data_IF_368544073269
#
_entry.id   IF_368544073269
#
_cell.length_a   1.000
_cell.length_b   1.000
_cell.length_c   1.000
_cell.angle_alpha   90.00
_cell.angle_beta   90.00
_cell.angle_gamma   90.00
#
_symmetry.space_group_name_H-M   'P 1'
#
loop_
_entity.id
_entity.type
_entity.pdbx_description
1 polymer ?
#
# COMPACT_ATOMS: atom_id res chain seq x y z
N UNK A 1 22.66 17.82 16.74
CA UNK A 1 21.25 17.28 16.54
C UNK A 1 21.59 15.93 16.70
N UNK A 2 20.34 15.50 17.03
CA UNK A 2 19.97 14.09 16.91
C UNK A 2 19.85 13.56 14.77
N UNK A 3 20.32 12.37 14.68
CA UNK A 3 20.20 12.14 13.52
C UNK A 3 18.55 11.75 13.20
N UNK A 4 17.87 11.98 12.35
CA UNK A 4 16.33 11.77 12.26
C UNK A 4 16.59 10.10 12.03
N UNK A 5 15.57 9.57 12.52
CA UNK A 5 14.90 8.04 12.24
C UNK A 5 14.33 8.18 10.57
N UNK A 6 14.71 6.72 10.59
CA UNK A 6 14.34 6.49 8.95
C UNK A 6 13.07 5.63 8.97
N UNK A 7 11.88 6.18 8.54
CA UNK A 7 10.72 6.04 8.06
C UNK A 7 10.57 5.16 6.64
N UNK A 8 10.89 3.91 6.54
CA UNK A 8 11.29 3.13 5.03
C UNK A 8 9.67 2.80 4.66
N UNK A 9 9.09 3.42 3.41
CA UNK A 9 8.03 2.76 3.06
C UNK A 9 8.25 2.05 1.65
N UNK A 10 8.22 0.70 1.66
CA UNK A 10 7.85 -0.60 0.35
C UNK A 10 6.77 -0.12 -0.32
N UNK A 11 6.71 -0.42 -1.58
CA UNK A 11 5.57 -0.10 -2.26
C UNK A 11 5.95 -1.30 -3.77
N UNK A 12 4.87 -1.82 -4.24
CA UNK A 12 5.04 -2.52 -5.45
C UNK A 12 5.92 -1.86 -6.74
N UNK A 13 5.48 -0.59 -6.64
CA UNK A 13 6.13 -0.25 -8.49
C UNK A 13 6.54 1.67 -8.16
N UNK A 14 6.94 2.11 -9.47
CA UNK A 14 7.42 3.52 -9.59
C UNK A 14 6.32 4.21 -9.19
N UNK A 15 5.18 4.04 -10.31
CA UNK A 15 3.89 5.40 -10.08
C UNK A 15 3.41 4.86 -8.92
N UNK A 16 3.45 4.02 -7.88
CA UNK A 16 3.14 3.97 -6.15
C UNK A 16 3.98 5.03 -5.73
N UNK A 17 5.19 4.90 -5.35
CA UNK A 17 6.10 6.28 -5.67
C UNK A 17 6.05 7.63 -5.76
N UNK A 18 5.49 7.83 -7.25
CA UNK A 18 5.30 8.93 -8.07
C UNK A 18 3.67 9.69 -6.70
N UNK A 19 2.76 8.70 -6.65
CA UNK A 19 1.37 9.59 -6.28
C UNK A 19 1.67 9.31 -4.65
N UNK A 20 2.39 8.36 -3.77
CA UNK A 20 2.39 8.70 -2.04
C UNK A 20 3.98 9.19 -1.79
N UNK A 21 4.98 9.22 -2.44
CA UNK A 21 6.20 9.42 -1.72
C UNK A 21 6.35 10.71 -1.15
N UNK A 22 5.18 11.94 -2.09
CA UNK A 22 5.76 13.30 -1.70
C UNK A 22 4.90 13.44 -0.47
N UNK A 23 3.96 12.32 -0.14
CA UNK A 23 3.06 12.85 0.84
C UNK A 23 3.37 12.04 2.03
N UNK A 24 3.56 10.81 1.71
CA UNK A 24 4.47 10.31 2.95
C UNK A 24 5.88 11.25 3.82
N UNK A 25 6.43 11.82 2.15
CA UNK A 25 7.74 12.49 2.67
C UNK A 25 7.31 13.56 3.93
N UNK A 26 6.90 14.68 3.30
CA UNK A 26 5.97 15.62 4.17
C UNK A 26 5.24 15.21 5.50
N UNK A 27 4.41 14.02 5.54
CA UNK A 27 3.54 13.68 6.68
C UNK A 27 4.60 13.09 7.47
N UNK A 28 5.81 12.50 7.80
CA UNK A 28 6.63 11.75 8.48
C UNK A 28 7.37 13.14 8.99
N UNK A 29 8.00 13.76 8.09
CA UNK A 29 9.02 14.34 8.31
C UNK A 29 8.43 15.82 9.30
N UNK A 30 7.35 16.36 8.67
CA UNK A 30 6.57 17.71 8.84
C UNK A 30 5.71 17.24 9.98
N UNK A 31 4.85 16.63 10.16
CA UNK A 31 3.69 16.28 10.98
C UNK A 31 3.90 15.22 12.00
N UNK A 32 4.52 14.38 11.43
CA UNK A 32 4.42 12.81 12.72
C UNK A 32 5.93 13.00 13.33
N UNK A 33 6.77 12.06 12.78
CA UNK A 33 7.99 12.07 13.73
C UNK A 33 9.26 12.67 13.43
N UNK A 34 9.57 13.73 12.64
CA UNK A 34 10.80 14.27 12.44
C UNK A 34 11.50 13.53 11.26
N UNK A 35 10.96 12.68 10.69
CA UNK A 35 11.89 11.30 10.36
C UNK A 35 12.03 11.47 8.85
N UNK A 36 13.28 10.82 8.45
CA UNK A 36 13.53 10.83 6.87
C UNK A 36 12.82 9.86 6.09
N UNK A 37 12.10 9.89 5.39
CA UNK A 37 11.43 8.87 4.53
C UNK A 37 11.80 8.42 3.36
N UNK A 38 12.03 6.69 3.61
CA UNK A 38 12.87 6.62 1.88
C UNK A 38 11.73 5.91 1.82
N UNK A 39 11.63 5.73 0.39
CA UNK A 39 11.21 4.97 -0.30
C UNK A 39 11.83 3.83 -1.34
N UNK A 40 11.35 2.48 -1.20
CA UNK A 40 11.69 1.39 -2.14
C UNK A 40 10.65 0.59 -2.92
N UNK A 41 11.23 0.14 -4.36
CA UNK A 41 10.17 -1.20 -4.31
C UNK A 41 10.49 -2.03 -4.91
N UNK A 42 9.35 -3.13 -4.04
CA UNK A 42 9.44 -4.62 -3.97
C UNK A 42 8.57 -5.03 -3.92
N UNK A 43 7.90 -5.59 -5.17
CA UNK A 43 6.70 -6.78 -5.36
C UNK A 43 7.57 -8.53 -4.63
N UNK A 44 7.64 -8.46 -3.60
CA UNK A 44 8.21 -9.73 -2.94
C UNK A 44 7.02 -10.42 -3.31
N UNK A 45 5.66 -10.27 -2.97
CA UNK A 45 3.94 -11.18 -2.72
C UNK A 45 3.91 -12.18 -3.84
N UNK A 46 4.41 -11.81 -5.18
CA UNK A 46 4.33 -12.76 -6.22
C UNK A 46 5.45 -13.43 -6.63
N UNK A 47 6.53 -12.97 -6.59
CA UNK A 47 7.93 -13.85 -7.10
C UNK A 47 7.92 -14.95 -6.40
N UNK A 48 8.10 -15.94 -6.82
CA UNK A 48 7.92 -17.76 -6.67
C UNK A 48 9.76 -17.60 -7.33
N UNK A 49 10.46 -18.27 -5.98
CA UNK A 49 11.61 -17.94 -5.69
C UNK A 49 12.74 -19.36 -5.26
N UNK A 50 11.78 -20.42 -6.08
CA UNK A 50 11.80 -21.78 -5.01
C UNK A 50 11.98 -21.55 -3.31
N UNK A 51 12.30 -22.92 -3.12
CA UNK A 51 12.17 -23.57 -1.64
C UNK A 51 12.82 -22.53 -0.44
N UNK A 52 13.68 -21.82 -0.57
CA UNK A 52 15.01 -21.79 0.19
C UNK A 52 15.16 -20.44 1.28
N UNK A 53 14.05 -19.32 1.04
CA UNK A 53 13.50 -18.31 1.85
C UNK A 53 11.48 -17.97 1.89
N UNK A 54 11.75 -17.78 3.30
CA UNK A 54 10.47 -17.87 4.26
C UNK A 54 10.25 -15.98 3.45
N UNK A 55 9.00 -15.71 3.38
CA UNK A 55 8.66 -13.81 2.93
C UNK A 55 9.08 -13.32 3.97
N UNK A 56 9.25 -13.39 5.42
CA UNK A 56 10.01 -12.58 6.28
C UNK A 56 11.70 -12.59 6.21
N UNK A 57 12.40 -13.68 5.60
CA UNK A 57 13.34 -13.42 5.20
C UNK A 57 13.92 -12.85 4.20
N UNK A 58 13.04 -12.99 2.43
CA UNK A 58 13.19 -12.09 1.82
C UNK A 58 12.95 -10.34 2.14
N UNK A 59 11.72 -10.44 3.03
CA UNK A 59 11.95 -8.79 3.27
C UNK A 59 12.62 -7.96 4.18
N UNK A 60 13.49 -9.10 5.11
CA UNK A 60 14.90 -8.97 6.06
C UNK A 60 15.91 -8.90 5.34
N UNK A 61 15.90 -9.35 4.10
CA UNK A 61 17.09 -9.33 3.27
C UNK A 61 17.30 -8.21 2.32
N UNK A 62 16.10 -7.51 1.89
CA UNK A 62 15.49 -6.29 1.28
C UNK A 62 15.82 -5.24 1.69
N UNK A 63 15.52 -5.35 3.62
CA UNK A 63 15.48 -4.09 4.13
C UNK A 63 17.08 -3.97 4.43
N UNK A 64 17.58 -4.90 5.30
CA UNK A 64 18.92 -4.80 5.54
C UNK A 64 20.24 -4.78 3.93
N UNK A 65 19.65 -4.71 3.02
CA UNK A 65 20.34 -4.58 1.43
C UNK A 65 20.31 -3.34 1.29
N UNK A 66 19.38 -2.38 1.31
CA UNK A 66 18.78 -1.04 1.31
C UNK A 66 19.36 -0.65 2.61
N UNK A 67 19.48 -0.83 4.01
CA UNK A 67 20.83 -0.38 5.37
C UNK A 67 21.78 -0.04 4.87
N UNK A 68 22.32 -1.58 3.77
CA UNK A 68 23.77 -1.30 3.42
C UNK A 68 23.90 -0.51 2.96
N UNK A 69 23.29 -0.26 1.78
CA UNK A 69 23.46 0.99 0.53
C UNK A 69 23.57 2.36 1.16
N UNK A 70 23.02 2.58 2.48
CA UNK A 70 22.32 4.24 3.11
C UNK A 70 23.59 3.90 4.05
N UNK A 71 24.14 2.68 5.02
CA UNK A 71 24.96 2.58 6.06
C UNK A 71 24.02 3.25 7.16
N UNK A 72 22.58 2.49 6.83
CA UNK A 72 22.17 2.44 8.11
C UNK A 72 22.16 0.94 9.11
N UNK A 73 22.05 1.39 10.44
CA UNK A 73 21.91 0.29 10.80
C UNK A 73 20.22 -0.14 11.44
N UNK A 74 19.81 -1.54 12.10
CA UNK A 74 18.59 -1.58 12.46
C UNK A 74 17.75 -1.09 13.39
N UNK A 75 19.07 0.18 14.22
CA UNK A 75 18.84 0.88 15.35
C UNK A 75 18.00 2.44 14.73
N UNK A 76 18.58 2.21 13.18
CA UNK A 76 18.34 4.07 12.62
C UNK A 76 16.94 3.98 11.83
N UNK A 77 16.01 3.01 12.01
CA UNK A 77 14.67 3.02 11.66
C UNK A 77 13.67 3.31 12.87
N UNK A 78 12.64 4.10 12.84
CA UNK A 78 11.84 4.05 13.38
C UNK A 78 10.59 2.98 12.68
N UNK A 79 10.50 2.77 11.73
CA UNK A 79 9.10 1.72 11.38
C UNK A 79 9.86 1.11 9.90
N UNK A 80 8.90 0.00 9.41
CA UNK A 80 8.65 -0.30 7.68
C UNK A 80 7.54 -0.05 7.90
N UNK A 81 6.99 0.32 6.71
CA UNK A 81 5.51 0.58 6.25
C UNK A 81 5.41 -0.19 5.26
N UNK A 82 4.58 -1.26 4.22
CA UNK A 82 4.61 -1.86 3.11
C UNK A 82 3.11 -1.43 2.88
N UNK A 83 2.90 -0.79 1.25
CA UNK A 83 1.79 -0.66 0.87
C UNK A 83 1.91 -2.02 -0.28
N UNK A 84 0.65 -2.84 -0.26
CA UNK A 84 0.41 -3.86 -1.36
C UNK A 84 -0.69 -4.15 -1.69
N UNK A 85 -0.46 -4.67 -2.76
CA UNK A 85 -2.39 -4.67 -3.84
C UNK A 85 -2.53 -5.82 -3.33
N UNK A 86 -3.16 -6.28 -3.48
CA UNK A 86 -4.34 -7.49 -3.37
C UNK A 86 -4.58 -8.15 -4.30
N UNK A 87 -4.92 -7.72 -5.46
CA UNK A 87 -4.98 -8.16 -7.34
C UNK A 87 -6.30 -9.34 -7.06
N UNK A 88 -6.76 -9.00 -6.24
CA UNK A 88 -8.00 -10.58 -5.84
C UNK A 88 -7.75 -11.39 -5.30
N UNK A 89 -6.64 -11.39 -4.40
CA UNK A 89 -5.82 -12.84 -3.80
C UNK A 89 -6.71 -13.77 -3.24
N UNK A 90 -7.79 -12.57 -2.67
CA UNK A 90 -8.32 -14.13 -1.35
C UNK A 90 -9.98 -14.08 -2.18
N UNK A 91 -9.68 -13.73 -3.34
CA UNK A 91 -11.46 -14.36 -4.39
C UNK A 91 -11.49 -15.61 -4.50
N UNK A 92 -12.63 -16.57 -4.63
CA UNK A 92 -12.74 -17.91 -4.98
C UNK A 92 -12.11 -18.47 -6.18
N UNK A 93 -11.69 -19.14 -6.63
CA UNK A 93 -10.47 -19.61 -8.10
C UNK A 93 -12.02 -19.43 -8.96
N UNK A 94 -13.02 -20.23 -8.79
CA UNK A 94 -14.32 -20.00 -9.43
C UNK A 94 -14.44 -18.85 -10.30
N UNK A 95 -14.33 -17.69 -9.56
CA UNK A 95 -14.40 -15.98 -9.73
C UNK A 95 -13.27 -15.62 -10.69
N UNK A 96 -12.24 -16.64 -10.75
CA UNK A 96 -11.29 -16.49 -11.71
C UNK A 96 -11.69 -17.12 -13.49
N UNK A 97 -11.94 -16.42 -14.54
CA UNK A 97 -12.64 -16.83 -15.62
C UNK A 97 -11.66 -16.79 -16.54
N UNK A 98 -11.24 -18.42 -17.07
CA UNK A 98 -10.61 -17.86 -18.24
C UNK A 98 -11.23 -17.37 -19.78
N UNK A 99 -10.85 -16.81 -20.39
CA UNK A 99 -10.78 -15.89 -22.01
C UNK A 99 -9.30 -16.17 -22.52
N UNK A 100 -9.37 -16.91 -23.86
CA UNK A 100 -8.43 -17.16 -24.61
C UNK A 100 -8.13 -16.00 -25.50
N UNK A 101 -9.06 -15.12 -25.39
CA UNK A 101 -9.16 -13.85 -26.98
C UNK A 101 -8.62 -12.61 -26.38
N UNK A 102 -8.11 -12.43 -24.67
CA UNK A 102 -7.53 -11.15 -24.44
C UNK A 102 -5.97 -11.38 -24.20
N UNK A 103 -5.48 -10.03 -23.90
CA UNK A 103 -4.44 -10.65 -24.17
C UNK A 103 -3.73 -10.41 -22.69
N UNK A 104 -4.23 -9.00 -21.72
CA UNK A 104 -4.08 -8.73 -20.53
C UNK A 104 -4.97 -9.33 -19.01
N UNK A 105 -4.63 -9.49 -18.18
CA UNK A 105 -5.55 -9.58 -17.00
C UNK A 105 -6.53 -8.37 -16.67
N UNK A 106 -7.76 -9.25 -16.82
CA UNK A 106 -8.59 -7.68 -16.56
C UNK A 106 -9.81 -7.93 -15.14
N UNK A 107 -9.58 -6.79 -14.57
CA UNK A 107 -10.40 -6.66 -12.92
C UNK A 107 -11.46 -6.43 -13.40
N UNK A 108 -12.80 -6.86 -12.57
CA UNK A 108 -14.07 -6.26 -12.32
C UNK A 108 -13.92 -6.19 -10.92
N UNK A 109 -14.84 -5.95 -10.43
CA UNK A 109 -15.67 -5.72 -9.04
C UNK A 109 -16.29 -7.45 -8.43
N UNK A 110 -16.44 -8.28 -9.43
CA UNK A 110 -16.59 -9.57 -9.25
C UNK A 110 -15.52 -10.44 -9.88
N UNK A 111 -15.01 -10.54 -10.58
CA UNK A 111 -13.90 -11.27 -11.29
C UNK A 111 -13.00 -11.07 -11.91
N UNK A 112 -11.85 -11.82 -11.67
CA UNK A 112 -10.81 -11.53 -12.66
C UNK A 112 -10.80 -12.50 -14.31
N UNK A 113 -10.80 -11.79 -15.48
CA UNK A 113 -10.84 -12.42 -16.58
C UNK A 113 -9.18 -12.65 -16.87
N UNK A 114 -8.78 -13.54 -17.36
CA UNK A 114 -7.20 -14.52 -17.60
C UNK A 114 -7.74 -15.36 -18.88
N UNK A 115 -6.16 -14.80 -19.79
CA UNK A 115 -5.60 -15.86 -20.65
C UNK A 115 -5.14 -17.91 -19.82
N UNK A 116 -5.09 -17.37 -18.83
CA UNK A 116 -4.06 -18.37 -17.82
C UNK A 116 -5.08 -18.48 -16.42
N UNK A 117 -5.66 -19.46 -16.58
CA UNK A 117 -6.62 -19.25 -15.24
C UNK A 117 -5.59 -20.23 -14.43
N UNK A 118 -5.07 -20.89 -14.26
CA UNK A 118 -4.10 -21.78 -13.74
C UNK A 118 -3.14 -20.97 -12.79
N UNK A 119 -2.29 -20.38 -13.82
CA UNK A 119 -1.61 -19.06 -13.50
C UNK A 119 -2.08 -18.26 -12.65
N UNK A 120 -3.13 -17.84 -12.55
CA UNK A 120 -3.50 -16.98 -12.05
C UNK A 120 -4.22 -17.46 -10.48
N UNK A 121 -4.68 -18.52 -10.33
CA UNK A 121 -5.05 -19.83 -9.49
C UNK A 121 -3.63 -19.80 -8.33
N UNK A 122 -3.00 -20.03 -9.20
CA UNK A 122 -1.11 -20.41 -8.27
C UNK A 122 -1.13 -19.10 -7.47
N UNK A 123 -0.76 -17.94 -8.70
CA UNK A 123 -0.24 -16.45 -8.35
C UNK A 123 -1.04 -16.60 -6.71
N UNK A 124 -2.69 -16.73 -6.67
CA UNK A 124 -3.69 -15.82 -5.88
C UNK A 124 -3.40 -16.83 -4.34
N UNK A 125 -2.61 -18.02 -4.76
CA UNK A 125 -2.52 -18.94 -3.37
C UNK A 125 -1.06 -18.49 -2.71
N UNK A 126 -0.34 -18.13 -4.30
CA UNK A 126 1.12 -17.71 -3.32
C UNK A 126 0.98 -16.25 -2.66
N UNK A 127 0.17 -15.25 -3.14
CA UNK A 127 0.69 -13.73 -2.54
C UNK A 127 -0.65 -13.90 -1.50
N UNK A 128 -1.38 -14.56 -1.24
CA UNK A 128 -3.04 -14.68 -0.13
C UNK A 128 -2.31 -15.03 0.96
N UNK A 129 -0.92 -16.56 0.61
CA UNK A 129 -0.39 -16.65 1.91
C UNK A 129 1.12 -16.20 2.60
N UNK A 130 1.66 -15.33 1.55
CA UNK A 130 2.13 -14.30 1.87
C UNK A 130 1.34 -13.46 3.02
N UNK A 131 1.24 -12.88 2.49
CA UNK A 131 0.27 -11.89 3.05
C UNK A 131 -0.47 -12.28 3.83
N UNK A 132 -1.07 -13.19 4.55
CA UNK A 132 -1.16 -13.77 5.86
C UNK A 132 -0.37 -13.89 6.74
N UNK A 133 0.50 -14.16 6.10
CA UNK A 133 2.67 -14.03 6.73
C UNK A 133 2.90 -12.31 7.41
N UNK A 134 2.78 -11.95 6.51
CA UNK A 134 3.30 -10.28 6.69
C UNK A 134 1.82 -9.44 7.86
N UNK A 135 1.08 -9.76 7.83
CA UNK A 135 -0.01 -9.11 8.55
C UNK A 135 0.12 -10.11 9.79
N UNK A 136 0.98 -11.00 10.04
CA UNK A 136 1.42 -11.34 11.74
C UNK A 136 2.38 -10.90 12.24
N UNK A 137 3.31 -10.19 11.03
CA UNK A 137 4.81 -9.80 11.37
C UNK A 137 4.66 -8.57 12.03
N UNK A 138 4.89 -8.16 13.55
CA UNK A 138 5.34 -7.25 13.96
C UNK A 138 6.73 -6.09 13.96
N UNK A 139 7.61 -7.21 13.65
CA UNK A 139 9.05 -6.52 13.15
C UNK A 139 9.63 -7.22 12.49
N UNK A 140 10.20 -6.59 12.02
CA UNK A 140 11.55 -6.81 10.79
C UNK A 140 13.27 -6.60 11.22
N UNK A 141 14.08 -7.97 11.12
CA UNK A 141 15.35 -7.52 11.74
C UNK A 141 15.30 -7.37 12.86
N UNK A 142 14.74 -8.03 14.02
CA UNK A 142 14.32 -8.50 14.72
C UNK A 142 13.38 -7.19 15.98
N UNK A 143 13.79 -5.49 15.67
CA UNK A 143 13.60 -5.03 16.44
C UNK A 143 12.48 -3.64 15.45
N UNK A 144 12.85 -3.54 14.28
CA UNK A 144 12.04 -2.39 13.66
C UNK A 144 10.42 -2.83 13.31
N UNK A 145 9.89 -1.99 13.76
CA UNK A 145 8.19 -1.86 13.79
C UNK A 145 7.85 -2.45 12.25
N UNK A 146 7.25 -3.40 12.01
CA UNK A 146 6.70 -3.06 10.53
C UNK A 146 5.22 -3.43 10.38
N UNK A 147 4.43 -2.49 9.67
CA UNK A 147 2.93 -2.75 9.44
C UNK A 147 2.82 -2.58 7.79
N UNK A 148 1.59 -3.62 7.18
CA UNK A 148 1.74 -4.03 5.93
C UNK A 148 0.08 -3.23 5.61
N UNK A 149 0.15 -2.75 4.93
CA UNK A 149 -1.65 -1.78 4.56
C UNK A 149 -1.55 -2.27 2.43
N UNK A 150 -3.32 -2.23 2.44
CA UNK A 150 -3.25 -2.78 1.13
C UNK A 150 -4.43 -1.80 0.64
N UNK A 151 -4.10 -2.05 -0.77
CA UNK A 151 -5.28 -1.77 -1.73
C UNK A 151 -5.71 -2.62 -2.75
N UNK A 152 -7.11 -2.51 -2.25
CA UNK A 152 -7.72 -3.51 -3.23
C UNK A 152 -7.84 -3.65 -4.92
N UNK A 153 -8.10 -4.75 -5.65
CA UNK A 153 -7.68 -4.75 -6.64
C UNK A 153 -5.90 -4.18 -6.42
N UNK A 154 -5.88 -3.24 -6.86
CA UNK A 154 -4.42 -2.16 -7.06
C UNK A 154 -4.61 -0.23 -6.59
N UNK A 155 -3.45 -0.01 -6.51
CA UNK A 155 -3.59 1.16 -5.69
C UNK A 155 -4.45 2.26 -6.65
N UNK A 156 -4.44 1.90 -8.29
CA UNK A 156 -5.01 2.74 -8.89
C UNK A 156 -6.55 2.87 -8.95
N UNK A 157 -7.15 1.56 -8.93
CA UNK A 157 -8.55 1.66 -8.25
C UNK A 157 -8.88 2.01 -6.95
N UNK A 158 -8.36 2.01 -6.31
CA UNK A 158 -8.16 2.68 -4.83
C UNK A 158 -8.17 4.40 -4.94
N UNK A 159 -7.03 4.78 -5.48
CA UNK A 159 -6.64 6.32 -5.51
C UNK A 159 -7.87 7.15 -6.71
N UNK A 160 -7.53 6.53 -7.94
CA UNK A 160 -8.33 7.14 -9.28
C UNK A 160 -9.19 6.56 -9.56
N UNK A 161 -10.06 5.06 -8.99
CA UNK A 161 -11.41 4.87 -8.89
C UNK A 161 -11.33 4.17 -10.87
N UNK A 162 -10.45 3.82 -10.97
CA UNK A 162 -10.06 3.26 -12.28
C UNK A 162 -9.15 1.99 -11.96
N UNK A 163 -10.42 0.81 -12.78
CA UNK A 163 -9.37 -0.58 -12.98
C UNK A 163 -9.21 -0.66 -14.18
N UNK A 164 -8.43 -1.44 -14.42
CA UNK A 164 -7.08 -1.91 -15.41
C UNK A 164 -6.54 -0.73 -16.28
N UNK A 165 -6.17 -0.18 -15.57
CA UNK A 165 -5.52 1.45 -16.09
C UNK A 165 -3.76 0.79 -16.90
N UNK A 166 -4.31 1.55 -18.55
CA UNK A 166 -2.76 1.09 -18.74
C UNK A 166 -1.74 1.55 -18.19
N UNK A 167 -0.59 1.71 -19.16
CA UNK A 167 1.17 2.37 -18.08
C UNK A 167 0.63 3.70 -18.49
N UNK A 168 0.88 4.35 -19.44
CA UNK A 168 0.26 6.05 -19.72
C UNK A 168 -0.62 6.67 -18.63
N UNK A 169 -1.95 5.62 -18.34
CA UNK A 169 -2.80 6.35 -17.41
C UNK A 169 -2.33 6.43 -16.17
N UNK A 170 -1.49 5.66 -15.66
CA UNK A 170 -0.61 4.87 -14.17
C UNK A 170 0.01 5.96 -14.16
N UNK A 171 1.11 6.67 -15.05
CA UNK A 171 1.90 7.71 -14.81
C UNK A 171 1.45 8.93 -14.61
N UNK A 172 -0.02 9.16 -15.39
CA UNK A 172 -0.23 10.08 -15.54
C UNK A 172 -1.57 10.77 -14.31
N UNK A 173 -2.19 9.37 -14.33
CA UNK A 173 -3.07 9.77 -12.80
C UNK A 173 -1.84 9.95 -11.35
N UNK A 174 -0.91 9.17 -11.33
CA UNK A 174 0.12 9.26 -10.55
C UNK A 174 0.72 10.76 -10.38
N UNK A 175 1.04 11.41 -11.60
CA UNK A 175 1.17 12.74 -11.36
C UNK A 175 0.15 13.70 -10.60
N UNK A 176 -0.70 13.60 -11.49
CA UNK A 176 -2.13 14.41 -10.85
C UNK A 176 -2.48 14.45 -9.76
N UNK A 177 -2.72 13.35 -8.93
CA UNK A 177 -2.82 12.75 -7.48
C UNK A 177 -1.10 13.98 -6.78
N UNK A 178 -0.55 12.99 -7.16
CA UNK A 178 0.74 13.79 -6.35
C UNK A 178 0.66 15.49 -6.83
N UNK A 179 0.35 16.06 -7.67
CA UNK A 179 0.60 17.29 -7.48
C UNK A 179 -0.35 17.84 -7.09
N UNK A 180 -1.79 16.95 -6.93
CA UNK A 180 -3.29 17.69 -6.08
C UNK A 180 -2.77 17.76 -4.52
N UNK A 181 -1.94 16.48 -4.11
CA UNK A 181 -2.05 16.24 -2.59
C UNK A 181 -0.33 17.34 -2.16
N UNK A 182 0.52 17.29 -3.16
CA UNK A 182 1.81 17.92 -2.29
C UNK A 182 1.91 18.61 -1.30
N UNK A 183 0.47 20.01 -1.56
CA UNK A 183 1.00 20.70 -1.04
C UNK A 183 -0.17 20.87 0.10
N UNK A 184 -0.95 19.64 -0.10
CA UNK A 184 -2.27 19.57 0.66
C UNK A 184 -2.13 17.89 1.81
N UNK A 185 -1.16 18.19 2.47
CA UNK A 185 -1.11 16.78 3.13
C UNK A 185 -2.49 16.25 3.80
N UNK A 186 -3.31 16.94 4.90
CA UNK A 186 -4.40 17.14 4.88
C UNK A 186 -5.40 16.81 4.17
N UNK A 187 -6.00 17.34 3.45
CA UNK A 187 -6.41 17.03 2.25
C UNK A 187 -6.65 15.23 1.65
N UNK A 188 -5.23 15.09 1.67
CA UNK A 188 -4.99 13.46 1.15
C UNK A 188 -5.46 12.61 2.47
N UNK A 189 -5.00 13.18 3.71
CA UNK A 189 -5.39 12.34 4.60
C UNK A 189 -7.26 11.88 5.04
N UNK A 190 -8.01 13.56 5.07
CA UNK A 190 -9.21 13.23 4.77
C UNK A 190 -9.53 12.12 4.10
N UNK A 191 -9.00 12.28 2.31
CA UNK A 191 -9.50 11.63 1.39
C UNK A 191 -9.17 10.08 2.08
N UNK A 192 -8.01 9.57 2.42
CA UNK A 192 -7.53 8.20 2.74
C UNK A 192 -8.96 7.44 4.31
N UNK A 193 -9.30 8.39 4.67
CA UNK A 193 -10.16 8.18 6.05
C UNK A 193 -10.99 8.39 6.15
N UNK A 194 -11.40 9.18 5.05
CA UNK A 194 -13.39 9.65 5.33
C UNK A 194 -14.03 9.03 3.95
N UNK A 195 -13.38 8.53 3.15
CA UNK A 195 -13.76 7.56 1.91
C UNK A 195 -14.78 6.40 1.90
N UNK A 196 -15.67 6.71 1.15
CA UNK A 196 -16.88 5.28 1.53
C UNK A 196 -15.48 3.70 1.06
N UNK A 197 -14.50 3.78 0.62
CA UNK A 197 -13.48 2.42 0.45
C UNK A 197 -12.59 2.52 1.56
N UNK A 198 -12.58 3.62 2.88
CA UNK A 198 -11.63 3.37 3.74
C UNK A 198 -11.95 2.80 4.62
N UNK A 199 -11.65 1.29 5.91
CA UNK A 199 -12.15 0.49 6.23
C UNK A 199 -11.58 1.04 7.60
N UNK A 200 -12.56 2.12 8.31
CA UNK A 200 -11.79 2.10 9.56
C UNK A 200 -12.81 1.81 10.59
N UNK A 201 -12.14 0.33 10.74
CA UNK A 201 -12.04 -0.72 11.94
C UNK A 201 -10.55 -1.46 13.01
N UNK A 202 -10.83 -1.76 13.38
CA UNK A 202 -8.81 -2.39 14.13
C UNK A 202 -8.56 -2.85 12.95
N UNK A 203 -6.92 -2.77 12.82
CA UNK A 203 -6.13 -3.45 12.01
C UNK A 203 -6.67 -4.56 11.15
N UNK A 204 -6.41 -5.72 12.86
CA UNK A 204 -6.91 -6.98 12.42
C UNK A 204 -7.95 -7.28 11.72
N UNK A 205 -9.09 -6.47 12.00
CA UNK A 205 -10.57 -7.01 11.46
C UNK A 205 -10.36 -6.50 10.29
N UNK A 206 -9.90 -5.13 9.52
CA UNK A 206 -9.66 -4.52 8.29
C UNK A 206 -8.98 -5.51 7.25
N UNK A 207 -8.22 -6.31 7.46
CA UNK A 207 -7.46 -7.30 7.26
C UNK A 207 -8.28 -9.09 7.30
N UNK A 208 -8.94 -9.43 8.11
CA UNK A 208 -10.39 -10.08 8.48
C UNK A 208 -11.72 -9.77 6.91
N UNK A 209 -11.18 -8.24 6.76
CA UNK A 209 -12.58 -7.88 6.03
C UNK A 209 -12.05 -8.09 4.18
N UNK A 210 -10.90 -8.06 4.07
CA UNK A 210 -10.11 -7.43 2.95
C UNK A 210 -10.30 -9.15 2.10
N UNK A 211 -10.31 -10.21 3.01
CA UNK A 211 -10.14 -11.68 3.21
C UNK A 211 -11.45 -11.87 2.80
N UNK A 212 -12.49 -11.26 3.12
CA UNK A 212 -13.60 -12.11 2.56
C UNK A 212 -14.65 -11.70 1.26
N UNK A 213 -15.15 -13.07 0.47
CA UNK A 213 -16.01 -12.58 -0.68
C UNK A 213 -14.97 -12.26 -1.57
N UNK A 214 -15.59 -10.97 -2.31
CA UNK A 214 -15.11 -10.27 -3.62
C UNK A 214 -14.04 -8.95 -3.26
N UNK A 215 -13.88 -8.75 -1.62
CA UNK A 215 -13.18 -7.28 -1.18
C UNK A 215 -12.23 -6.94 -1.83
N UNK A 216 -11.22 -8.09 -1.91
CA UNK A 216 -10.37 -7.84 -2.39
C UNK A 216 -10.13 -7.82 -4.10
N UNK A 217 -10.85 -7.53 -4.82
CA UNK A 217 -11.59 -7.08 -6.19
C UNK A 217 -12.55 -5.77 -6.17
N UNK A 218 -12.98 -5.00 -5.12
CA UNK A 218 -13.74 -4.19 -4.67
C UNK A 218 -12.43 -2.66 -4.65
N UNK A 219 -13.18 -1.82 -4.28
CA UNK A 219 -12.59 -0.53 -3.63
C UNK A 219 -12.55 -0.27 -2.15
N UNK A 220 -11.32 -0.66 -1.95
CA UNK A 220 -11.53 -0.75 -0.61
C UNK A 220 -9.34 -0.68 -0.13
N UNK A 221 -9.20 0.05 1.21
CA UNK A 221 -8.04 0.77 1.73
C UNK A 221 -8.11 0.24 3.20
N UNK A 222 -7.12 -0.14 4.00
CA UNK A 222 -6.61 0.42 5.57
C UNK A 222 -5.50 1.17 5.88
N UNK A 223 -5.39 2.10 4.55
CA UNK A 223 -3.99 2.98 4.44
C UNK A 223 -3.79 3.74 5.32
N UNK A 224 -5.35 4.39 6.40
CA UNK A 224 -5.25 5.47 6.94
C UNK A 224 -4.70 4.98 7.93
N UNK A 225 -4.76 3.94 8.88
CA UNK A 225 -4.41 3.56 9.99
C UNK A 225 -2.79 3.52 10.01
N UNK A 226 -2.35 3.65 9.07
CA UNK A 226 -0.89 4.19 8.71
C UNK A 226 -0.41 5.50 9.45
N UNK A 227 -1.77 6.33 9.46
CA UNK A 227 -1.34 7.82 9.80
C UNK A 227 -2.23 8.00 11.53
N UNK A 228 -2.74 6.92 11.60
CA UNK A 228 -4.20 7.02 13.46
C UNK A 228 -2.89 7.15 14.05
N UNK A 229 -2.68 7.67 15.07
CA UNK A 229 -1.98 8.34 16.52
C UNK A 229 -1.71 9.73 17.01
N UNK A 230 -2.37 10.74 15.87
CA UNK A 230 -2.13 12.44 16.57
C UNK A 230 -3.64 12.77 15.84
N UNK A 231 -4.19 13.75 17.20
CA UNK A 231 -5.59 14.14 16.53
C UNK A 231 -5.09 15.18 15.27
N UNK A 232 -5.42 15.39 14.17
CA UNK A 232 -5.38 16.71 13.58
C UNK A 232 -6.42 17.76 14.38
N UNK A 233 -6.16 18.53 14.99
CA UNK A 233 -7.56 19.38 14.87
C UNK A 233 -7.48 20.01 13.79
N UNK A 234 -8.33 19.69 13.16
CA UNK A 234 -8.73 21.00 12.01
C UNK A 234 -8.99 22.65 12.65
N UNK A 235 -7.95 23.40 12.62
CA UNK A 235 -8.10 24.32 12.37
C UNK A 235 -9.24 25.00 11.56
N UNK A 236 -10.69 25.07 11.93
CA UNK A 236 -11.84 25.18 11.09
C UNK A 236 -11.60 27.38 10.57
N UNK A 237 -10.83 27.15 9.74
CA UNK A 237 -10.66 28.69 9.24
C UNK A 237 -12.25 29.60 9.51
N UNK A 238 -12.36 30.79 10.51
CA UNK A 238 -13.29 31.25 10.64
C UNK A 238 -13.80 32.24 9.43
N UNK A 239 -14.65 31.56 9.00
CA UNK A 239 -15.53 32.08 7.75
C UNK A 239 -16.53 32.78 8.65
N UNK A 240 -15.74 34.12 9.51
CA UNK A 240 -17.11 35.30 9.75
C UNK A 240 -15.77 36.37 9.77
N UNK A 241 -15.68 37.02 8.73
CA UNK A 241 -15.72 38.67 8.71
C UNK A 241 -15.40 39.08 7.18
N UNK A 242 -16.70 39.19 6.75
CA UNK A 242 -16.96 39.79 5.49
C UNK A 242 -18.52 39.88 5.23
N UNK A 243 -19.39 40.40 6.11
CA UNK A 243 -20.82 41.16 6.23
C UNK A 243 -20.54 42.59 6.81
N UNK A 244 -20.05 43.63 6.42
CA UNK A 244 -20.19 44.68 7.33
C UNK A 244 -20.73 45.56 5.91
#
# INVERSE_FOLDING_TARGET
>A
MARKKVVLVIVEGPTDEDALGIVFKKYFDNYSQNALVEVMHCDITTEWNGYSKSIREKITDVVKKNAQKNKYNSGDYSQIIHIVDTDGAFIDDKLVIEDTSIDTVSYSLTNIICKDRIKIIERNAQKSKNLRLLVKMKTIWNVIPYHVYYMSCNLDHVLYDIQNSSNEEKEQNAHEFAKKYRNNVIGFMNFISSSLFSINCPYKETWEFIQKGVNSLERHTNLQLCFEGKEFVVESENLENDIK
#
